data_IF_202124017236
#
_entry.id   IF_202124017236
#
_cell.length_a   1.000
_cell.length_b   1.000
_cell.length_c   1.000
_cell.angle_alpha   90.00
_cell.angle_beta   90.00
_cell.angle_gamma   90.00
#
_symmetry.space_group_name_H-M   'P 1'
#
loop_
_entity.id
_entity.type
_entity.pdbx_description
1 polymer ?
#
# COMPACT_ATOMS: atom_id res chain seq x y z
N UNK A 1 -4.17 18.46 7.17
CA UNK A 1 -3.58 17.49 6.67
C UNK A 1 -4.35 15.72 6.10
N UNK A 2 -5.07 15.44 7.43
CA UNK A 2 -5.78 13.90 6.74
C UNK A 2 -7.04 13.96 6.17
N UNK A 3 -7.81 15.53 6.39
CA UNK A 3 -8.81 15.17 5.41
C UNK A 3 -8.54 15.99 4.08
N UNK A 4 -7.33 16.28 3.68
CA UNK A 4 -6.98 16.49 2.14
C UNK A 4 -6.21 15.63 1.72
N UNK A 5 -5.77 14.69 1.96
CA UNK A 5 -4.77 13.65 1.78
C UNK A 5 -5.50 12.45 2.23
N UNK A 6 -7.36 12.91 2.35
CA UNK A 6 -8.08 11.40 2.15
C UNK A 6 -8.24 11.46 0.66
N UNK A 7 -8.53 9.72 -0.10
CA UNK A 7 -8.95 9.52 -1.13
C UNK A 7 -9.76 10.62 -1.40
N UNK A 8 -10.38 11.31 -2.44
CA UNK A 8 -11.37 11.59 -2.91
C UNK A 8 -12.75 10.55 -2.62
N UNK A 9 -13.64 11.78 -2.92
CA UNK A 9 -14.91 11.09 -2.73
C UNK A 9 -15.71 9.73 -3.75
N UNK A 10 -14.35 9.23 -4.22
CA UNK A 10 -14.63 8.52 -5.67
C UNK A 10 -13.68 7.65 -5.58
N UNK A 11 -13.89 5.73 -4.84
CA UNK A 11 -13.60 4.95 -5.42
C UNK A 11 -12.71 4.70 -6.83
N UNK A 12 -11.70 4.23 -7.00
CA UNK A 12 -11.23 4.27 -8.61
C UNK A 12 -11.71 3.47 -9.09
N UNK A 13 -12.02 3.56 -10.80
CA UNK A 13 -12.99 2.76 -11.23
C UNK A 13 -12.60 1.09 -11.10
N UNK A 14 -11.51 0.61 -11.16
CA UNK A 14 -11.33 -0.92 -11.18
C UNK A 14 -11.81 -1.36 -9.57
N UNK A 15 -11.53 -0.49 -8.90
CA UNK A 15 -12.43 -1.19 -7.51
C UNK A 15 -14.02 -0.81 -7.08
N UNK A 16 -14.20 0.33 -8.26
CA UNK A 16 -15.91 0.08 -8.39
C UNK A 16 -16.09 -1.44 -9.24
N UNK A 17 -15.79 -1.53 -10.24
CA UNK A 17 -15.79 -2.69 -10.98
C UNK A 17 -15.63 -3.69 -10.21
N UNK A 18 -14.75 -4.07 -9.53
CA UNK A 18 -14.71 -5.52 -8.91
C UNK A 18 -15.57 -5.54 -7.76
N UNK A 19 -16.32 -4.58 -6.96
CA UNK A 19 -16.99 -4.26 -6.23
C UNK A 19 -18.60 -5.31 -6.89
N UNK A 20 -19.12 -4.80 -7.95
CA UNK A 20 -19.97 -4.45 -8.62
C UNK A 20 -19.66 -6.18 -9.55
N UNK A 21 -19.07 -7.13 -9.37
CA UNK A 21 -18.74 -8.23 -9.92
C UNK A 21 -18.34 -7.85 -11.43
N UNK A 22 -17.92 -6.67 -12.16
CA UNK A 22 -17.64 -6.38 -13.58
C UNK A 22 -16.29 -6.30 -14.17
N UNK A 23 -15.57 -6.22 -13.34
CA UNK A 23 -14.33 -6.61 -13.53
C UNK A 23 -13.92 -8.03 -13.97
N UNK A 24 -12.72 -8.47 -14.97
CA UNK A 24 -12.33 -10.06 -15.29
C UNK A 24 -11.08 -10.34 -14.02
N UNK A 25 -11.73 -11.06 -13.73
CA UNK A 25 -10.26 -12.26 -13.02
C UNK A 25 -8.74 -11.77 -13.15
N UNK A 26 -8.49 -11.65 -15.05
CA UNK A 26 -7.53 -11.05 -15.15
C UNK A 26 -7.31 -9.48 -14.84
N UNK A 27 -7.78 -8.95 -14.05
CA UNK A 27 -7.48 -7.59 -13.60
C UNK A 27 -6.73 -8.21 -12.28
N UNK A 28 -7.60 -9.24 -11.39
CA UNK A 28 -7.04 -9.47 -10.26
C UNK A 28 -5.78 -10.12 -9.64
N UNK A 29 -5.63 -10.88 -11.02
CA UNK A 29 -4.73 -11.85 -11.37
C UNK A 29 -3.20 -11.10 -11.82
N UNK A 30 -3.31 -9.71 -12.56
CA UNK A 30 -2.72 -8.81 -12.76
C UNK A 30 -2.03 -8.22 -11.34
N UNK A 31 -2.90 -7.71 -10.87
CA UNK A 31 -2.79 -7.09 -9.45
C UNK A 31 -2.05 -7.98 -8.15
N UNK A 32 -1.93 -8.74 -8.55
CA UNK A 32 -1.21 -9.64 -7.63
C UNK A 32 0.19 -9.86 -7.60
N UNK A 33 0.32 -10.15 -9.49
CA UNK A 33 1.28 -9.99 -9.77
C UNK A 33 2.74 -8.26 -10.10
N UNK A 34 1.64 -7.22 -10.17
CA UNK A 34 2.49 -6.09 -9.89
C UNK A 34 2.66 -6.53 -8.09
N UNK A 35 1.60 -6.77 -7.29
CA UNK A 35 1.90 -6.25 -6.08
C UNK A 35 2.82 -7.13 -5.51
N UNK A 36 3.66 -8.47 -6.21
CA UNK A 36 4.63 -9.05 -5.71
C UNK A 36 6.02 -8.44 -5.76
N UNK A 37 6.00 -7.65 -6.98
CA UNK A 37 7.36 -6.63 -7.01
C UNK A 37 7.18 -5.47 -5.78
N UNK A 38 5.91 -4.97 -6.01
CA UNK A 38 5.87 -3.48 -5.11
C UNK A 38 6.16 -3.93 -3.96
N UNK A 39 5.18 -4.68 -2.99
CA UNK A 39 5.56 -5.10 -1.64
C UNK A 39 7.01 -5.42 -1.66
N UNK A 40 7.92 -6.47 -2.50
CA UNK A 40 9.18 -6.77 -2.61
C UNK A 40 9.78 -5.27 -2.50
N UNK A 41 9.82 -4.35 -3.24
CA UNK A 41 10.48 -3.13 -3.28
C UNK A 41 10.41 -2.03 -1.84
N UNK A 42 9.21 -2.12 -1.64
CA UNK A 42 8.44 -1.30 -0.31
C UNK A 42 9.00 -1.97 0.85
N UNK A 43 9.01 -2.83 1.01
CA UNK A 43 9.77 -3.83 2.41
C UNK A 43 11.24 -3.60 2.11
N UNK A 44 11.84 -2.97 1.00
CA UNK A 44 13.44 -2.63 1.30
C UNK A 44 13.57 -1.72 1.47
N UNK A 45 12.95 -0.42 1.15
CA UNK A 45 12.54 1.23 1.28
C UNK A 45 12.28 0.96 2.96
N UNK A 46 11.48 0.61 3.41
CA UNK A 46 11.30 0.61 4.72
C UNK A 46 11.74 0.10 5.67
N UNK A 47 13.10 -0.71 5.62
CA UNK A 47 14.45 -1.11 6.15
C UNK A 47 15.42 -0.29 6.12
N UNK A 48 15.46 0.38 4.72
CA UNK A 48 16.34 1.46 4.60
C UNK A 48 15.72 2.84 5.68
N UNK A 49 14.39 3.23 5.78
CA UNK A 49 14.08 3.71 6.57
C UNK A 49 14.23 4.19 7.96
N UNK A 50 13.96 2.79 8.46
CA UNK A 50 14.74 1.71 9.63
C UNK A 50 15.44 2.12 10.31
N UNK A 51 16.49 1.98 8.97
CA UNK A 51 18.31 1.82 9.13
C UNK A 51 18.49 3.54 9.91
N UNK A 52 18.14 4.49 8.37
CA UNK A 52 18.07 5.83 8.25
C UNK A 52 18.01 6.94 9.96
N UNK A 53 16.78 5.87 10.79
CA UNK A 53 16.07 5.94 11.85
C UNK A 53 16.52 5.48 13.27
N UNK A 54 17.29 4.85 12.75
CA UNK A 54 18.16 3.47 14.06
C UNK A 54 18.19 3.78 15.15
N UNK A 55 18.43 5.31 15.91
CA UNK A 55 19.04 6.33 16.78
C UNK A 55 17.50 6.69 16.95
N UNK A 56 16.91 6.49 16.47
CA UNK A 56 15.30 7.18 16.71
C UNK A 56 13.67 6.51 16.92
N UNK A 57 12.09 6.98 17.63
CA UNK A 57 11.41 5.48 17.75
C UNK A 57 10.90 5.45 16.47
N UNK A 58 11.40 6.54 15.31
CA UNK A 58 10.82 6.33 14.02
C UNK A 58 11.06 4.54 13.45
N UNK A 59 13.07 4.23 13.69
CA UNK A 59 13.17 3.44 13.09
C UNK A 59 12.53 2.08 13.59
N UNK A 60 12.21 2.30 14.48
CA UNK A 60 11.09 0.86 15.23
C UNK A 60 10.14 1.20 14.54
N UNK A 61 8.97 1.67 14.28
CA UNK A 61 7.63 2.29 13.34
C UNK A 61 8.51 1.50 11.79
N UNK A 62 9.00 1.95 11.34
CA UNK A 62 9.63 1.72 9.79
C UNK A 62 10.01 -0.03 9.85
N UNK A 63 10.83 -0.56 10.76
CA UNK A 63 10.65 -2.03 11.22
C UNK A 63 9.30 -2.58 11.09
N UNK A 64 8.73 -2.14 11.99
CA UNK A 64 7.53 -2.56 11.71
C UNK A 64 6.47 -2.86 10.68
N UNK A 65 6.34 -1.71 9.73
CA UNK A 65 6.01 -1.77 8.43
C UNK A 65 6.72 -2.94 7.63
N UNK A 66 8.08 -2.40 7.76
CA UNK A 66 8.98 -3.97 6.96
C UNK A 66 8.24 -5.28 7.15
N UNK A 67 8.07 -5.19 8.36
CA UNK A 67 7.63 -6.65 8.84
C UNK A 67 6.45 -7.17 8.24
N UNK A 68 5.33 -5.98 8.26
CA UNK A 68 4.05 -5.98 7.77
C UNK A 68 4.32 -6.79 5.95
N UNK A 69 4.66 -5.50 5.47
CA UNK A 69 5.04 -6.16 3.89
C UNK A 69 5.47 -7.54 4.05
N UNK A 70 6.12 -8.33 4.35
CA UNK A 70 6.89 -9.34 4.58
C UNK A 70 5.77 -10.13 4.76
N UNK A 71 4.45 -9.83 5.61
CA UNK A 71 3.37 -10.68 5.85
C UNK A 71 2.41 -10.58 4.78
N UNK A 72 2.65 -9.76 4.14
CA UNK A 72 1.47 -9.41 2.76
C UNK A 72 2.30 -10.52 1.94
N UNK A 73 3.65 -10.40 1.83
CA UNK A 73 3.70 -11.23 0.45
C UNK A 73 3.69 -12.35 0.57
N UNK A 74 3.44 -13.49 1.88
CA UNK A 74 3.24 -14.35 2.36
C UNK A 74 1.89 -14.67 1.48
N UNK A 75 1.07 -14.54 1.65
CA UNK A 75 -0.58 -14.22 1.46
C UNK A 75 -0.47 -14.07 -0.06
N UNK A 76 -0.03 -13.61 -1.14
CA UNK A 76 -0.21 -13.43 -2.18
C UNK A 76 -0.09 -14.69 -3.40
N UNK A 77 0.62 -15.70 -2.96
CA UNK A 77 0.21 -16.68 -3.75
C UNK A 77 -1.15 -17.97 -3.93
N UNK A 78 -1.77 -17.45 -2.53
CA UNK A 78 -2.86 -17.96 -2.66
C UNK A 78 -3.77 -17.56 -3.78
N UNK A 79 -3.96 -15.83 -3.44
CA UNK A 79 -4.21 -15.02 -4.34
C UNK A 79 -3.85 -15.51 -5.81
N UNK A 80 -3.27 -15.23 -6.17
CA UNK A 80 -2.45 -15.86 -7.28
C UNK A 80 -2.98 -16.79 -8.01
N UNK A 81 -2.73 -17.87 -7.15
CA UNK A 81 -3.42 -19.18 -7.52
C UNK A 81 -5.16 -18.94 -7.89
N UNK A 82 -5.89 -18.87 -6.97
CA UNK A 82 -7.26 -18.07 -6.93
C UNK A 82 -7.64 -17.44 -8.62
N UNK A 83 -6.31 -17.11 -8.99
CA UNK A 83 -6.65 -16.02 -10.65
C UNK A 83 -6.07 -17.48 -11.80
N UNK A 84 -5.77 -18.37 -10.98
CA UNK A 84 -4.89 -19.37 -11.76
C UNK A 84 -3.51 -19.08 -12.86
N UNK A 85 -3.16 -18.12 -11.65
CA UNK A 85 -1.40 -17.43 -12.14
C UNK A 85 -0.70 -18.71 -10.78
N UNK A 86 0.17 -19.26 -11.58
CA UNK A 86 1.22 -20.00 -10.64
C UNK A 86 2.34 -19.08 -10.41
N UNK A 87 3.18 -19.83 -8.86
CA UNK A 87 4.15 -18.51 -8.82
C UNK A 87 5.41 -18.36 -9.35
N UNK A 88 5.63 -18.49 -10.90
CA UNK A 88 6.16 -18.69 -11.91
C UNK A 88 6.00 -17.44 -12.35
N UNK A 89 4.35 -17.56 -13.23
CA UNK A 89 4.06 -16.83 -14.15
C UNK A 89 3.69 -15.58 -12.94
N UNK A 90 3.40 -15.52 -11.93
CA UNK A 90 3.68 -13.66 -11.08
C UNK A 90 5.47 -13.48 -11.11
N UNK A 91 6.14 -14.29 -10.97
CA UNK A 91 7.94 -13.38 -10.83
C UNK A 91 7.85 -13.31 -12.25
N UNK A 92 7.58 -13.69 -12.87
CA UNK A 92 8.21 -13.37 -15.00
C UNK A 92 7.35 -12.17 -15.31
N UNK A 93 6.20 -12.10 -14.66
CA UNK A 93 5.57 -10.81 -15.14
C UNK A 93 6.09 -9.66 -14.95
N UNK A 94 6.20 -9.16 -16.38
CA UNK A 94 6.45 -7.83 -16.41
C UNK A 94 6.22 -7.06 -15.74
N UNK A 95 6.97 -6.01 -15.25
CA UNK A 95 6.32 -4.72 -14.29
C UNK A 95 5.47 -3.93 -15.85
N UNK A 96 4.42 -3.43 -15.09
CA UNK A 96 3.09 -1.96 -15.81
C UNK A 96 4.13 -1.05 -15.03
N UNK A 97 4.48 0.16 -15.84
CA UNK A 97 5.53 1.39 -15.38
C UNK A 97 4.16 2.51 -14.44
N UNK A 98 3.06 2.45 -14.53
CA UNK A 98 1.96 3.03 -13.76
C UNK A 98 2.11 2.40 -12.08
N UNK A 99 2.22 1.11 -12.48
CA UNK A 99 2.02 0.45 -10.87
C UNK A 99 3.13 0.53 -10.61
N UNK A 100 4.52 0.72 -10.89
CA UNK A 100 5.75 1.15 -10.68
C UNK A 100 6.36 2.49 -9.77
N UNK A 101 5.15 3.77 -10.07
CA UNK A 101 5.33 4.69 -9.83
C UNK A 101 5.78 4.90 -8.41
N UNK A 102 4.53 3.98 -7.80
CA UNK A 102 4.44 4.30 -6.06
C UNK A 102 5.61 3.86 -5.73
N UNK A 103 6.24 2.72 -5.74
CA UNK A 103 7.28 2.16 -5.43
C UNK A 103 8.41 2.59 -5.51
N UNK A 104 8.60 3.18 -6.83
CA UNK A 104 9.83 3.46 -6.91
C UNK A 104 10.16 5.28 -6.23
N UNK A 105 8.66 5.82 -5.95
CA UNK A 105 8.36 6.94 -5.06
C UNK A 105 9.09 6.89 -3.27
N UNK A 106 8.55 5.65 -2.90
CA UNK A 106 8.54 5.12 -1.74
C UNK A 106 10.45 4.73 -1.59
N UNK A 107 10.76 4.14 -2.70
CA UNK A 107 12.33 4.15 -2.47
C UNK A 107 13.16 5.74 -2.72
N UNK A 108 12.75 6.42 -3.37
CA UNK A 108 12.91 7.83 -3.13
C UNK A 108 13.31 8.30 -2.24
N UNK A 109 11.73 8.17 -1.40
CA UNK A 109 11.99 8.73 0.07
C UNK A 109 12.58 7.89 1.08
N UNK A 110 12.87 6.93 0.94
CA UNK A 110 13.98 6.17 2.01
C UNK A 110 15.42 6.53 1.29
N UNK A 111 15.36 7.04 0.42
CA UNK A 111 16.79 7.65 0.68
C UNK A 111 16.74 9.34 0.79
N UNK A 112 15.72 9.95 0.39
CA UNK A 112 16.05 11.12 0.31
C UNK A 112 15.12 11.96 1.36
N UNK A 113 13.60 11.17 1.87
CA UNK A 113 12.78 12.21 2.82
C UNK A 113 13.72 12.62 4.17
N UNK A 114 12.73 13.66 4.56
CA UNK A 114 12.40 14.18 6.00
C UNK A 114 11.80 13.03 6.86
N UNK A 115 12.33 12.43 7.66
CA UNK A 115 11.63 10.97 8.03
C UNK A 115 10.41 11.28 8.85
N UNK A 116 10.34 12.26 9.69
CA UNK A 116 9.13 12.71 10.38
C UNK A 116 8.03 13.28 9.30
N UNK A 117 8.33 14.08 8.41
CA UNK A 117 7.25 14.18 7.06
C UNK A 117 6.98 12.71 6.33
N UNK A 118 7.92 12.41 6.11
CA UNK A 118 7.62 10.38 5.42
C UNK A 118 6.58 9.95 6.11
N UNK A 119 6.71 9.64 7.48
CA UNK A 119 5.59 8.91 8.58
C UNK A 119 4.45 9.78 8.37
N UNK A 120 4.54 10.70 8.28
CA UNK A 120 3.12 11.53 8.39
C UNK A 120 2.23 11.15 7.15
N UNK A 121 3.04 11.69 5.99
CA UNK A 121 2.26 11.22 4.77
C UNK A 121 2.41 9.77 4.61
N UNK A 122 2.60 8.72 4.99
CA UNK A 122 2.46 7.34 4.67
C UNK A 122 0.99 6.79 5.55
N UNK A 123 0.95 7.71 6.47
CA UNK A 123 -0.08 7.38 7.50
C UNK A 123 -1.00 7.94 6.99
N UNK A 124 -1.38 9.28 6.16
CA UNK A 124 -2.62 9.65 5.46
C UNK A 124 -2.89 8.80 4.85
N UNK A 125 -1.53 7.90 3.74
CA UNK A 125 -2.27 7.18 2.44
C UNK A 125 -3.26 5.77 2.94
N UNK A 126 -2.38 5.76 3.95
CA UNK A 126 -2.88 3.67 4.87
C UNK A 126 -4.58 3.73 4.42
N UNK A 127 -5.34 4.72 5.32
CA UNK A 127 -6.75 4.97 5.24
C UNK A 127 -7.76 4.51 3.77
N UNK A 128 -7.12 5.09 2.70
CA UNK A 128 -7.21 4.86 1.89
C UNK A 128 -7.12 3.62 0.66
N UNK A 129 -6.31 2.61 0.84
CA UNK A 129 -6.05 1.15 0.40
C UNK A 129 -6.42 0.36 1.21
N UNK A 130 -6.77 0.41 2.51
CA UNK A 130 -7.63 -0.30 3.59
C UNK A 130 -8.85 -0.88 3.32
N UNK A 131 -9.24 0.66 2.91
CA UNK A 131 -10.57 0.43 2.59
C UNK A 131 -11.15 0.23 1.29
N UNK A 132 -10.19 0.14 0.31
CA UNK A 132 -10.67 -0.77 -1.41
C UNK A 132 -9.79 -1.77 -0.86
N UNK A 133 -8.63 -2.70 -0.05
CA UNK A 133 -8.67 -3.74 0.05
C UNK A 133 -10.24 -4.66 0.97
N UNK A 134 -10.57 -3.80 1.66
CA UNK A 134 -11.91 -4.15 2.27
C UNK A 134 -13.14 -4.48 1.59
N UNK A 135 -13.23 -3.51 0.33
CA UNK A 135 -14.44 -3.63 -0.75
C UNK A 135 -13.65 -4.68 -2.03
N UNK A 136 -12.32 -5.06 -2.37
CA UNK A 136 -12.19 -5.99 -3.16
C UNK A 136 -12.50 -7.76 -2.21
N UNK A 137 -12.15 -7.79 -1.34
CA UNK A 137 -12.06 -8.97 -0.25
C UNK A 137 -13.26 -9.32 -0.48
N UNK A 138 -14.49 -8.39 0.22
CA UNK A 138 -15.86 -8.87 -0.03
C UNK A 138 -16.39 -8.95 -0.85
N UNK A 139 -16.02 -8.62 -2.27
CA UNK A 139 -16.90 -8.66 -3.75
C UNK A 139 -16.07 -9.91 -4.15
N UNK A 140 -14.73 -10.44 -4.54
CA UNK A 140 -14.26 -11.74 -4.55
C UNK A 140 -14.95 -13.03 -3.98
N UNK A 141 -15.26 -13.01 -3.02
CA UNK A 141 -15.98 -13.65 -1.73
C UNK A 141 -17.31 -14.03 -2.63
N UNK A 142 -17.62 -12.49 -2.49
CA UNK A 142 -19.14 -12.67 -3.46
C UNK A 142 -19.37 -13.24 -4.47
N UNK A 143 -18.85 -12.54 -5.50
CA UNK A 143 -18.88 -13.13 -6.79
C UNK A 143 -18.24 -14.12 -7.41
N UNK A 144 -16.89 -14.55 -6.63
CA UNK A 144 -16.47 -15.64 -7.40
C UNK A 144 -15.85 -16.60 -6.41
N UNK A 145 -16.40 -16.61 -5.11
CA UNK A 145 -16.24 -18.01 -4.21
C UNK A 145 -14.82 -17.81 -3.54
N UNK A 146 -14.40 -16.54 -4.18
CA UNK A 146 -12.78 -16.99 -3.11
C UNK A 146 -12.86 -17.14 -1.94
N UNK A 147 -11.67 -18.35 -1.25
CA UNK A 147 -11.52 -18.37 -0.22
C UNK A 147 -11.00 -17.23 0.89
N UNK A 148 -11.19 -17.70 2.51
CA UNK A 148 -10.60 -16.83 2.95
C UNK A 148 -9.21 -16.58 3.18
N UNK A 149 -8.22 -18.02 2.17
CA UNK A 149 -7.03 -18.08 2.16
C UNK A 149 -6.45 -17.01 1.25
N UNK A 150 -7.44 -16.92 0.08
CA UNK A 150 -7.08 -16.52 -1.51
C UNK A 150 -7.14 -14.71 -0.75
N UNK A 151 -8.40 -14.39 -0.21
CA UNK A 151 -8.23 -13.22 0.22
C UNK A 151 -7.79 -12.60 1.24
N UNK A 152 -6.35 -13.47 1.94
CA UNK A 152 -5.94 -13.12 2.78
C UNK A 152 -4.87 -11.85 2.85
N UNK A 153 -4.34 -11.87 1.88
CA UNK A 153 -3.78 -10.34 0.86
C UNK A 153 -4.77 -9.00 1.12
N UNK A 154 -5.86 -9.03 0.93
CA UNK A 154 -6.64 -8.21 1.10
C UNK A 154 -7.03 -7.87 2.26
N UNK A 155 -7.56 -8.86 3.21
CA UNK A 155 -7.48 -9.08 4.38
C UNK A 155 -6.73 -8.24 5.71
N UNK A 156 -5.88 -9.00 5.31
CA UNK A 156 -4.38 -8.06 5.68
C UNK A 156 -4.15 -6.01 5.62
N UNK A 157 -4.43 -5.75 4.63
CA UNK A 157 -4.48 -4.22 4.22
C UNK A 157 -5.66 -3.80 4.85
N UNK A 158 -6.94 -4.32 4.81
CA UNK A 158 -8.58 -4.07 5.29
C UNK A 158 -8.33 -3.81 6.67
N UNK A 159 -7.60 -4.44 7.81
CA UNK A 159 -7.54 -4.23 9.15
C UNK A 159 -7.47 -2.85 9.26
N UNK A 160 -8.19 -2.11 10.75
CA UNK A 160 -7.91 -0.53 10.93
C UNK A 160 -6.56 -0.62 10.94
N UNK A 161 -6.22 0.71 11.06
CA UNK A 161 -4.48 1.26 10.87
C UNK A 161 -4.24 2.00 12.62
N UNK A 162 -5.21 1.38 13.25
CA UNK A 162 -5.49 2.39 14.16
C UNK A 162 -4.17 2.44 15.24
N UNK A 163 -3.77 0.77 15.76
CA UNK A 163 -2.41 0.98 15.97
C UNK A 163 -1.05 1.49 15.96
N UNK A 164 -1.27 1.59 14.60
CA UNK A 164 0.41 1.76 13.74
C UNK A 164 0.14 3.15 13.49
N UNK A 165 -1.14 3.89 13.16
CA UNK A 165 -1.34 5.32 13.64
C UNK A 165 -0.73 5.90 15.13
N UNK A 166 -1.31 5.11 15.89
CA UNK A 166 -0.72 5.54 17.13
C UNK A 166 0.50 5.41 17.65
N UNK A 167 0.89 4.04 17.14
CA UNK A 167 2.72 4.00 17.48
C UNK A 167 3.23 4.79 16.45
N UNK A 168 2.90 5.37 15.37
CA UNK A 168 3.47 6.61 14.31
C UNK A 168 3.23 7.87 15.07
N UNK A 169 2.22 7.99 15.64
CA UNK A 169 2.35 9.04 16.51
C UNK A 169 3.18 9.50 17.97
N UNK A 170 3.09 8.24 18.76
CA UNK A 170 3.82 7.94 19.79
C UNK A 170 5.44 7.91 19.22
N UNK A 171 6.25 7.45 18.07
CA UNK A 171 6.86 7.39 17.46
C UNK A 171 7.79 9.32 17.24
N UNK A 172 6.64 10.14 16.53
CA UNK A 172 7.05 11.21 16.33
C UNK A 172 7.24 12.25 17.42
N UNK A 173 6.17 11.44 18.62
CA UNK A 173 6.49 12.76 20.07
C UNK A 173 5.23 13.39 20.11
N UNK A 174 4.91 14.33 21.20
CA UNK A 174 4.03 14.66 21.57
C UNK A 174 3.97 16.34 21.35
N UNK A 175 5.16 16.81 20.49
CA UNK A 175 5.07 18.09 19.90
C UNK A 175 4.67 18.02 18.66
N UNK A 176 3.91 19.23 17.81
CA UNK A 176 3.10 19.17 16.38
C UNK A 176 4.22 19.43 15.86
N UNK A 177 4.19 18.94 14.56
CA UNK A 177 5.80 19.11 14.11
C UNK A 177 5.45 19.85 12.84
N UNK A 178 6.97 21.02 12.65
CA UNK A 178 7.13 22.35 12.41
C UNK A 178 6.34 22.33 11.26
N UNK A 179 5.89 23.86 11.14
CA UNK A 179 5.09 24.11 9.58
C UNK A 179 6.09 23.67 8.58
N UNK A 180 7.60 23.60 7.85
CA UNK A 180 8.11 23.34 7.34
C UNK A 180 7.98 21.34 7.01
N UNK A 181 8.33 20.63 8.32
CA UNK A 181 7.98 19.35 8.17
C UNK A 181 6.59 18.98 7.71
N UNK A 182 5.69 20.02 7.84
CA UNK A 182 4.53 19.71 7.71
C UNK A 182 4.33 19.68 6.32
N UNK A 183 4.60 20.79 5.73
CA UNK A 183 4.70 21.21 4.22
C UNK A 183 5.01 20.41 3.36
N UNK A 184 6.03 19.73 4.24
CA UNK A 184 6.63 18.65 2.98
C UNK A 184 6.14 17.43 3.30
N UNK A 185 5.76 17.01 4.74
CA UNK A 185 4.53 15.92 4.44
C UNK A 185 3.72 15.94 3.81
N UNK A 186 2.68 16.99 3.55
CA UNK A 186 1.67 17.24 2.15
C UNK A 186 2.49 17.14 0.93
N UNK A 187 3.71 17.34 0.87
CA UNK A 187 4.09 17.41 -0.41
C UNK A 187 4.48 16.11 -1.06
N UNK A 188 4.45 15.06 -0.02
CA UNK A 188 4.63 13.85 -0.10
C UNK A 188 3.85 12.93 -0.35
N UNK A 189 2.59 13.13 0.38
CA UNK A 189 1.53 12.81 0.56
C UNK A 189 0.67 12.96 -1.15
N UNK A 190 0.54 13.52 -1.31
CA UNK A 190 -0.01 14.35 -2.29
C UNK A 190 0.69 13.45 -3.87
N UNK A 191 1.77 13.65 -3.80
CA UNK A 191 2.86 12.69 -4.95
C UNK A 191 2.22 10.99 -4.48
N UNK A 192 1.70 10.42 -3.75
CA UNK A 192 1.67 8.98 -2.94
C UNK A 192 0.42 8.90 -3.99
N UNK A 193 -0.80 9.53 -3.22
CA UNK A 193 -1.78 9.79 -3.32
C UNK A 193 -2.10 9.47 -5.14
N UNK A 194 -1.55 10.60 -6.02
CA UNK A 194 -1.37 10.28 -7.12
C UNK A 194 -0.80 9.31 -8.05
N UNK A 195 0.66 8.42 -7.08
CA UNK A 195 0.40 7.68 -7.64
C UNK A 195 0.37 5.81 -7.55
N UNK A 196 -0.74 6.12 -6.51
CA UNK A 196 -1.81 5.34 -6.36
C UNK A 196 -2.72 5.20 -7.32
N UNK A 197 -3.81 6.37 -7.83
CA UNK A 197 -4.64 6.30 -8.53
C UNK A 197 -3.61 5.99 -10.22
N UNK A 198 -2.48 6.78 -10.49
CA UNK A 198 -2.05 6.28 -11.50
C UNK A 198 -1.95 4.40 -11.33
N UNK A 199 -1.96 3.71 -9.98
CA UNK A 199 -1.51 2.64 -10.15
C UNK A 199 -3.14 1.82 -10.35
N UNK A 200 -3.90 2.65 -9.64
CA UNK A 200 -5.38 2.28 -10.24
C UNK A 200 -6.33 2.41 -11.59
N UNK A 201 -5.22 3.06 -12.14
CA UNK A 201 -5.81 3.24 -13.56
C UNK A 201 -5.08 2.28 -14.60
N UNK A 202 -3.70 2.48 -13.98
CA UNK A 202 -2.66 1.23 -15.10
C UNK A 202 -3.78 -0.01 -15.07
N UNK A 203 -4.26 -1.06 -14.18
CA UNK A 203 -4.95 -1.61 -14.13
C UNK A 203 -6.05 -1.94 -14.39
N UNK A 204 -6.75 -0.36 -14.51
CA UNK A 204 -8.11 -0.60 -15.37
C UNK A 204 -7.90 -0.58 -16.48
N UNK A 205 -7.18 -0.55 -17.33
CA UNK A 205 -7.17 -0.23 -18.40
C UNK A 205 -7.35 1.58 -18.92
#
# INVERSE_FOLDING_TARGET
>A
MRAELAPGDFAPALVTALADGSAPLTAVAELAAQQHRIITSDRRSLLLLATRCADRPLGAWFATLAEGESAALRTLPALAAACGLDGRAVADRPPLPGCQAYPAYLAWLALNSVPPAAVAALVANFAAWGGYCATIARALRRHHGFSDEACAFFDFFAQPATELEQRAADALGPDPLDGLTLATAREYGLLLQAYEHLFWSTLGG
#
